data_IF_368114149678
#
_entry.id   IF_368114149678
#
_cell.length_a   1.000
_cell.length_b   1.000
_cell.length_c   1.000
_cell.angle_alpha   90.00
_cell.angle_beta   90.00
_cell.angle_gamma   90.00
#
_symmetry.space_group_name_H-M   'P 1'
#
loop_
_entity.id
_entity.type
_entity.pdbx_description
1 polymer ?
#
# COMPACT_ATOMS: atom_id res chain seq x y z
N UNK A 1 -7.00 0.76 -14.07
CA UNK A 1 -7.68 1.77 -13.52
C UNK A 1 -6.99 3.11 -14.23
N UNK A 2 -8.13 3.63 -13.87
CA UNK A 2 -8.03 5.24 -14.69
C UNK A 2 -8.27 5.79 -13.58
N UNK A 3 -7.09 6.91 -13.03
CA UNK A 3 -7.89 8.08 -12.21
C UNK A 3 -7.55 9.22 -12.93
N UNK A 4 -8.53 10.01 -12.46
CA UNK A 4 -8.64 11.42 -13.06
C UNK A 4 -7.73 11.87 -12.23
N UNK A 5 -7.48 13.84 -12.46
CA UNK A 5 -6.58 14.04 -11.49
C UNK A 5 -7.31 15.01 -10.34
N UNK A 6 -8.70 15.06 -10.07
CA UNK A 6 -9.13 15.12 -8.67
C UNK A 6 -8.63 13.76 -7.82
N UNK A 7 -8.96 12.68 -8.34
CA UNK A 7 -8.40 11.17 -7.78
C UNK A 7 -6.95 11.50 -7.21
N UNK A 8 -6.45 11.57 -8.29
CA UNK A 8 -4.93 11.24 -7.86
C UNK A 8 -4.53 12.82 -6.72
N UNK A 9 -4.74 13.97 -6.55
CA UNK A 9 -4.92 14.98 -5.66
C UNK A 9 -5.38 14.96 -4.44
N UNK A 10 -6.56 14.38 -4.15
CA UNK A 10 -7.09 13.36 -3.36
C UNK A 10 -6.30 12.59 -2.52
N UNK A 11 -5.89 11.45 -3.28
CA UNK A 11 -5.22 10.71 -2.76
C UNK A 11 -3.73 11.15 -1.98
N UNK A 12 -3.10 11.91 -2.43
CA UNK A 12 -1.93 12.75 -2.24
C UNK A 12 -2.02 13.52 -0.82
N UNK A 13 -3.20 13.89 -0.74
CA UNK A 13 -4.02 14.39 0.42
C UNK A 13 -3.74 13.97 1.58
N UNK A 14 -3.79 12.15 1.24
CA UNK A 14 -3.84 11.31 2.88
C UNK A 14 -2.06 11.03 2.69
N UNK A 15 -0.79 11.57 2.37
CA UNK A 15 0.76 11.02 2.73
C UNK A 15 0.88 10.76 4.04
N UNK A 16 0.30 11.92 4.63
CA UNK A 16 0.64 11.73 6.51
C UNK A 16 -0.25 11.30 7.20
N UNK A 17 -1.54 10.52 6.43
CA UNK A 17 -2.40 9.70 7.25
C UNK A 17 -1.92 8.78 8.29
N UNK A 18 -1.77 8.64 9.45
CA UNK A 18 -1.39 7.31 10.46
C UNK A 18 -1.99 5.88 10.08
N UNK A 19 -0.77 5.11 10.25
CA UNK A 19 -1.22 4.05 10.36
C UNK A 19 -2.42 3.21 10.59
N UNK A 20 -3.10 3.77 11.80
CA UNK A 20 -4.47 2.80 12.24
C UNK A 20 -5.46 4.00 11.25
N UNK A 21 -5.14 5.16 10.93
CA UNK A 21 -6.45 5.46 10.40
C UNK A 21 -6.83 4.42 9.12
N UNK A 22 -5.35 4.50 8.48
CA UNK A 22 -5.87 3.14 7.41
C UNK A 22 -6.23 2.22 7.53
N UNK A 23 -5.67 1.33 8.38
CA UNK A 23 -6.34 -0.05 9.06
C UNK A 23 -7.60 0.22 9.04
N UNK A 24 -8.36 1.02 9.62
CA UNK A 24 -9.60 1.65 10.65
C UNK A 24 -10.62 1.54 8.82
N UNK A 25 -10.07 2.23 7.85
CA UNK A 25 -11.03 2.40 7.01
C UNK A 25 -11.07 0.99 6.08
N UNK A 26 -10.05 0.02 6.08
CA UNK A 26 -10.00 -1.23 5.48
C UNK A 26 -10.60 -2.78 6.43
N UNK A 27 -11.18 -2.04 7.61
CA UNK A 27 -11.80 -3.12 8.72
C UNK A 27 -12.61 -3.73 8.07
N UNK A 28 -13.74 -3.32 7.00
CA UNK A 28 -14.54 -4.46 6.41
C UNK A 28 -14.38 -4.18 5.16
N UNK A 29 -13.08 -5.44 4.44
CA UNK A 29 -12.58 -5.53 3.24
C UNK A 29 -12.48 -6.50 3.37
N UNK A 30 -12.82 -7.46 1.92
CA UNK A 30 -11.71 -8.59 1.87
C UNK A 30 -10.51 -8.63 2.03
N UNK A 31 -9.78 -10.07 1.76
CA UNK A 31 -8.52 -9.63 1.66
C UNK A 31 -7.74 -9.49 -0.05
N UNK A 32 -9.12 -9.59 -0.66
CA UNK A 32 -8.82 -9.52 -2.22
C UNK A 32 -8.63 -8.29 -3.02
N UNK A 33 -9.72 -7.18 -2.26
CA UNK A 33 -9.44 -5.68 -1.91
C UNK A 33 -8.82 -5.45 -1.27
N UNK A 34 -8.09 -5.68 0.03
CA UNK A 34 -7.00 -5.02 0.34
C UNK A 34 -5.39 -5.23 -0.49
N UNK A 35 -5.66 -6.46 -0.66
CA UNK A 35 -4.27 -6.54 -1.91
C UNK A 35 -4.52 -5.99 -3.60
N UNK A 36 -5.92 -5.24 -3.98
CA UNK A 36 -5.71 -4.35 -4.82
C UNK A 36 -5.78 -3.08 -4.54
N UNK A 37 -6.28 -2.65 -2.89
CA UNK A 37 -5.70 -1.63 -3.07
C UNK A 37 -3.73 -1.49 -2.25
N UNK A 38 -3.06 -2.59 -2.13
CA UNK A 38 -2.12 -2.88 -2.06
C UNK A 38 -1.17 -2.37 -3.53
N UNK A 39 -2.12 -2.98 -4.42
CA UNK A 39 -1.63 -2.98 -6.31
C UNK A 39 -1.65 -1.10 -6.33
N UNK A 40 -2.66 -0.48 -5.85
CA UNK A 40 -3.03 0.82 -6.15
C UNK A 40 -1.84 1.47 -5.42
N UNK A 41 -1.39 1.56 -4.54
CA UNK A 41 -0.67 2.42 -3.53
C UNK A 41 0.98 1.98 -3.78
N UNK A 42 1.12 0.82 -4.68
CA UNK A 42 2.89 0.16 -5.04
C UNK A 42 2.83 0.94 -6.29
N UNK A 43 1.63 0.69 -7.37
CA UNK A 43 1.71 1.08 -9.25
C UNK A 43 1.81 2.52 -8.62
N UNK A 44 0.65 3.11 -7.71
CA UNK A 44 0.74 4.73 -8.04
C UNK A 44 1.35 5.05 -7.33
N UNK A 45 2.46 5.13 -6.75
CA UNK A 45 3.63 5.76 -5.71
C UNK A 45 4.74 5.64 -6.93
N UNK A 46 4.66 5.09 -8.35
CA UNK A 46 6.01 5.10 -9.27
C UNK A 46 5.07 5.75 -10.22
N UNK A 47 4.04 6.06 -10.41
CA UNK A 47 3.13 7.03 -11.37
C UNK A 47 3.07 8.34 -11.59
N UNK A 48 2.95 8.32 -10.13
CA UNK A 48 2.60 9.80 -9.95
C UNK A 48 3.42 10.67 -8.65
N UNK A 49 4.46 11.31 -9.63
CA UNK A 49 5.19 12.32 -8.48
C UNK A 49 4.81 12.90 -6.96
N UNK A 50 3.16 13.16 -7.26
CA UNK A 50 2.94 13.92 -6.23
C UNK A 50 2.36 12.63 -4.88
N UNK A 51 2.59 11.38 -5.22
CA UNK A 51 2.35 10.17 -4.08
C UNK A 51 3.93 9.83 -3.59
N UNK A 52 4.58 10.67 -2.59
CA UNK A 52 6.05 10.14 -2.16
C UNK A 52 5.76 9.64 -0.21
N UNK A 53 5.26 8.59 -0.10
CA UNK A 53 4.81 7.64 0.86
C UNK A 53 6.23 7.32 1.56
N UNK A 54 6.69 6.75 0.46
CA UNK A 54 7.76 6.29 1.06
C UNK A 54 7.70 4.91 2.31
N UNK A 55 8.39 5.21 3.21
CA UNK A 55 7.87 4.55 4.32
C UNK A 55 6.77 4.11 4.68
N UNK A 56 6.24 5.48 4.53
CA UNK A 56 4.67 5.36 5.09
C UNK A 56 3.23 4.53 3.83
N UNK A 57 4.18 4.31 3.08
CA UNK A 57 2.76 3.66 1.65
C UNK A 57 2.08 2.55 2.55
N UNK A 58 0.61 3.00 2.39
CA UNK A 58 -0.11 1.80 2.86
C UNK A 58 0.19 0.57 2.85
N UNK A 59 0.55 0.00 1.35
CA UNK A 59 1.02 -1.14 0.74
C UNK A 59 1.67 -1.98 2.32
N UNK A 60 2.25 -1.31 3.13
CA UNK A 60 3.03 -1.59 3.89
C UNK A 60 2.02 -2.14 5.03
N UNK A 61 0.95 -1.22 5.40
CA UNK A 61 0.37 -1.18 6.79
C UNK A 61 -0.28 -2.37 6.35
N UNK A 62 -1.03 -2.30 5.16
CA UNK A 62 -2.00 -3.61 4.73
C UNK A 62 -1.18 -4.99 4.44
N UNK A 63 -0.39 -5.27 4.14
CA UNK A 63 0.44 -6.57 4.44
C UNK A 63 1.25 -7.03 5.64
N UNK A 64 1.24 -6.18 6.68
CA UNK A 64 1.85 -6.70 8.35
C UNK A 64 0.74 -7.33 8.50
N UNK A 65 -0.50 -5.84 8.62
CA UNK A 65 -1.97 -6.54 9.12
C UNK A 65 -2.45 -7.75 8.59
N UNK A 66 -1.84 -8.03 7.37
CA UNK A 66 -2.80 -9.43 6.48
C UNK A 66 -1.73 -10.42 7.39
N UNK A 67 -0.54 -10.21 7.43
CA UNK A 67 0.67 -11.57 7.50
C UNK A 67 -0.04 -11.47 9.57
N UNK A 68 -0.38 -10.25 10.25
CA UNK A 68 -0.74 -10.69 11.66
C UNK A 68 -1.90 -11.28 11.91
N UNK A 69 -2.94 -11.22 10.90
CA UNK A 69 -4.07 -12.25 10.78
C UNK A 69 -3.83 -13.60 10.44
N UNK A 70 -2.96 -14.06 10.23
CA UNK A 70 -2.68 -15.18 9.45
C UNK A 70 -2.81 -15.42 7.86
N UNK A 71 -3.49 -14.36 7.28
CA UNK A 71 -3.80 -14.35 6.06
C UNK A 71 -2.80 -13.69 5.04
N UNK A 72 -1.40 -13.92 5.17
CA UNK A 72 -0.62 -13.76 4.71
C UNK A 72 -0.75 -13.88 2.93
N UNK A 73 -0.33 -12.88 2.35
CA UNK A 73 -0.05 -12.36 1.01
C UNK A 73 0.66 -13.34 0.32
N UNK A 74 0.37 -14.34 -0.86
CA UNK A 74 1.17 -15.00 -1.29
C UNK A 74 2.34 -14.95 -1.72
N UNK A 75 3.42 -15.91 -1.94
CA UNK A 75 4.80 -15.42 -2.31
C UNK A 75 4.98 -14.66 -3.69
N UNK A 76 4.30 -14.90 -4.77
CA UNK A 76 4.12 -14.50 -6.21
C UNK A 76 3.75 -13.08 -5.85
N UNK A 77 2.98 -12.77 -5.61
CA UNK A 77 2.18 -11.70 -5.32
C UNK A 77 3.72 -10.81 -4.78
N UNK A 78 3.53 -11.00 -3.20
CA UNK A 78 4.67 -9.92 -3.05
C UNK A 78 5.96 -10.04 -4.27
N UNK A 79 6.77 -11.00 -4.62
CA UNK A 79 7.41 -10.71 -5.40
C UNK A 79 7.28 -10.08 -6.62
N UNK A 80 5.82 -10.10 -7.59
CA UNK A 80 5.31 -8.89 -7.94
C UNK A 80 5.31 -7.63 -7.38
N UNK A 81 4.82 -7.06 -6.42
CA UNK A 81 5.03 -6.11 -6.08
C UNK A 81 6.19 -5.45 -6.09
N UNK A 82 7.25 -6.42 -5.58
CA UNK A 82 8.45 -5.98 -5.49
C UNK A 82 9.01 -5.41 -6.67
N UNK A 83 8.66 -6.14 -7.74
CA UNK A 83 8.84 -5.95 -9.56
C UNK A 83 8.16 -4.36 -9.89
N UNK A 84 6.92 -3.74 -8.73
CA UNK A 84 6.62 -2.60 -9.45
C UNK A 84 7.20 -1.18 -8.75
N UNK A 85 8.21 -1.18 -7.59
CA UNK A 85 8.27 -0.35 -6.88
C UNK A 85 10.00 -0.15 -7.16
N UNK A 86 10.32 1.07 -6.95
CA UNK A 86 12.08 1.50 -6.25
C UNK A 86 11.82 1.33 -4.68
N UNK A 87 10.55 1.72 -4.13
CA UNK A 87 10.35 1.86 -2.66
C UNK A 87 10.83 0.66 -1.77
N UNK A 88 11.97 0.65 -1.23
CA UNK A 88 12.77 0.07 -0.14
C UNK A 88 12.33 -0.77 0.76
N UNK A 89 11.26 -0.12 1.05
CA UNK A 89 10.04 -0.24 2.40
C UNK A 89 9.57 -1.32 1.88
N UNK A 90 8.52 -1.34 0.93
CA UNK A 90 7.48 -2.24 0.23
C UNK A 90 8.04 -3.83 0.13
N UNK A 91 7.67 -5.00 0.78
CA UNK A 91 6.43 -4.99 1.55
C UNK A 91 6.64 -4.64 3.20
N UNK A 92 7.50 -4.39 3.91
CA UNK A 92 6.79 -4.98 5.15
C UNK A 92 7.71 -3.79 6.13
N UNK A 93 8.22 -2.90 5.33
CA UNK A 93 8.58 -2.14 6.01
C UNK A 93 10.23 -1.39 6.30
N UNK A 94 10.90 -0.94 6.82
CA UNK A 94 12.10 -1.22 7.21
C UNK A 94 12.71 -1.99 7.88
N UNK A 95 13.50 -2.66 7.97
CA UNK A 95 14.31 -3.95 8.80
C UNK A 95 14.08 -3.16 10.15
N UNK A 96 13.77 -3.95 11.06
CA UNK A 96 13.87 -3.65 12.83
C UNK A 96 15.19 -3.81 13.01
N UNK A 97 15.66 -2.39 12.78
CA UNK A 97 17.58 -2.46 13.79
C UNK A 97 17.52 -2.55 15.18
#
# INVERSE_FOLDING_TARGET
MRLNHSDIDLIAGYLHTPESTWLKAVENFTDDQILTLCILFTVGEMKFPSWSFGSKNPTIYFLRQLKADNHAAEKDFVRWLKKQTDNRYIPYGPALT
#
